data_IF_865290342863
#
_entry.id   IF_865290342863
#
_cell.length_a   1.000
_cell.length_b   1.000
_cell.length_c   1.000
_cell.angle_alpha   90.00
_cell.angle_beta   90.00
_cell.angle_gamma   90.00
#
_symmetry.space_group_name_H-M   'P 1'
#
loop_
_entity.id
_entity.type
_entity.pdbx_description
1 polymer ?
#
# COMPACT_ATOMS: atom_id res chain seq x y z
N UNK A 1 11.06 -4.24 22.74
CA UNK A 1 9.93 -3.97 21.58
C UNK A 1 9.79 -4.79 20.53
N UNK A 2 9.36 -5.21 19.81
CA UNK A 2 8.96 -6.14 19.08
C UNK A 2 8.86 -5.61 17.78
N UNK A 3 9.47 -6.39 16.56
CA UNK A 3 9.61 -5.62 14.86
C UNK A 3 9.69 -6.97 14.30
N UNK A 4 9.38 -6.43 13.20
CA UNK A 4 8.53 -8.28 11.72
C UNK A 4 9.52 -7.40 10.77
N UNK A 5 10.20 -8.41 10.10
CA UNK A 5 11.19 -8.25 9.26
C UNK A 5 10.42 -9.21 8.29
N UNK A 6 10.40 -8.96 6.79
CA UNK A 6 10.35 -9.88 6.12
C UNK A 6 10.95 -10.63 5.40
N UNK A 7 11.26 -11.63 5.42
CA UNK A 7 12.50 -12.64 4.80
C UNK A 7 11.85 -13.60 3.71
N UNK A 8 12.80 -13.79 2.91
CA UNK A 8 12.78 -15.01 1.55
C UNK A 8 13.19 -16.37 1.87
N UNK A 9 13.89 -16.07 3.45
CA UNK A 9 14.04 -17.86 4.09
C UNK A 9 14.47 -17.78 5.51
N UNK A 10 14.15 -19.02 5.81
CA UNK A 10 14.07 -19.45 7.53
C UNK A 10 15.36 -19.32 8.42
N UNK A 11 15.97 -17.67 7.90
CA UNK A 11 17.06 -17.62 8.75
C UNK A 11 17.76 -16.11 8.51
N UNK A 12 18.49 -15.90 9.37
CA UNK A 12 18.96 -13.91 9.47
C UNK A 12 19.72 -13.64 8.81
N UNK A 13 20.20 -15.01 8.01
CA UNK A 13 21.14 -14.33 6.57
C UNK A 13 20.46 -14.03 5.43
N UNK A 14 19.24 -14.79 5.55
CA UNK A 14 18.48 -14.36 4.60
C UNK A 14 18.25 -13.12 3.86
N UNK A 15 17.68 -12.53 2.87
CA UNK A 15 17.51 -11.38 2.25
C UNK A 15 16.29 -10.76 2.64
N UNK A 16 15.81 -9.76 2.97
CA UNK A 16 14.74 -8.63 3.15
C UNK A 16 13.91 -9.18 1.79
N UNK A 17 12.91 -9.50 2.29
CA UNK A 17 11.56 -10.06 1.17
C UNK A 17 11.41 -8.54 0.39
N UNK A 18 11.01 -8.10 -0.86
CA UNK A 18 10.69 -7.07 -1.50
C UNK A 18 9.24 -7.41 -1.03
N UNK A 19 8.17 -8.09 -0.52
CA UNK A 19 6.83 -7.81 -0.73
C UNK A 19 6.60 -8.68 0.53
N UNK A 20 5.50 -7.77 1.21
CA UNK A 20 4.96 -7.78 2.52
C UNK A 20 4.03 -8.47 2.21
N UNK A 21 3.40 -8.55 1.59
CA UNK A 21 1.80 -9.81 1.32
C UNK A 21 2.49 -11.28 1.06
N UNK A 22 3.36 -11.45 0.16
CA UNK A 22 3.59 -12.70 -0.43
C UNK A 22 5.16 -12.68 -0.26
N UNK A 23 5.93 -12.50 1.37
CA UNK A 23 6.89 -12.78 1.97
C UNK A 23 6.93 -14.42 1.96
N UNK A 24 7.91 -14.99 2.12
CA UNK A 24 8.74 -16.18 2.72
C UNK A 24 8.18 -16.47 3.39
N UNK A 25 8.97 -15.81 4.61
CA UNK A 25 8.91 -15.88 6.09
C UNK A 25 8.68 -14.59 6.63
N UNK A 26 8.31 -14.38 8.36
CA UNK A 26 8.69 -13.77 9.51
C UNK A 26 9.49 -14.09 9.95
N UNK A 27 10.00 -12.58 10.30
CA UNK A 27 10.94 -12.58 12.09
C UNK A 27 10.66 -11.91 12.75
N UNK A 28 10.49 -12.21 13.52
CA UNK A 28 9.78 -11.57 14.65
C UNK A 28 10.80 -11.88 15.71
N UNK A 29 11.37 -10.24 15.64
CA UNK A 29 12.84 -10.09 16.71
C UNK A 29 12.28 -9.06 17.64
N UNK A 30 12.29 -9.65 19.41
CA UNK A 30 12.29 -8.83 20.06
C UNK A 30 13.80 -7.59 19.95
N UNK A 31 13.73 -6.21 20.45
CA UNK A 31 15.15 -5.76 20.68
C UNK A 31 15.50 -5.60 22.03
N UNK A 32 14.35 -6.02 22.79
CA UNK A 32 14.97 -5.66 24.80
C UNK A 32 15.65 -7.26 25.15
N UNK A 33 15.41 -8.03 24.58
CA UNK A 33 15.48 -9.65 25.23
C UNK A 33 16.30 -10.56 24.37
N UNK A 34 16.77 -9.67 22.65
CA UNK A 34 17.36 -10.36 21.60
C UNK A 34 16.93 -11.66 21.51
N UNK A 35 15.69 -11.94 21.51
CA UNK A 35 15.31 -13.23 20.96
C UNK A 35 14.35 -13.16 19.98
N UNK A 36 14.65 -14.19 19.04
CA UNK A 36 13.69 -13.91 17.75
C UNK A 36 13.03 -15.57 17.43
N UNK A 37 11.82 -15.01 16.54
CA UNK A 37 10.84 -16.59 16.44
C UNK A 37 10.78 -16.17 14.63
N UNK A 38 10.90 -16.88 13.65
CA UNK A 38 10.97 -17.25 12.51
C UNK A 38 9.31 -18.23 12.13
N UNK A 39 9.05 -17.46 11.14
CA UNK A 39 7.46 -18.28 10.99
C UNK A 39 7.32 -17.99 9.37
N UNK A 40 7.25 -19.04 8.87
CA UNK A 40 6.47 -18.98 7.36
C UNK A 40 4.63 -18.65 7.30
N UNK A 41 5.24 -17.96 5.95
CA UNK A 41 4.23 -16.82 5.77
C UNK A 41 3.05 -17.64 5.50
N UNK A 42 1.73 -18.33 6.42
CA UNK A 42 0.84 -19.06 6.54
C UNK A 42 -0.24 -18.36 5.23
N UNK A 43 0.10 -17.36 4.89
CA UNK A 43 -1.32 -16.68 3.47
C UNK A 43 -0.50 -16.62 2.10
N UNK A 44 1.05 -17.08 2.81
CA UNK A 44 1.93 -16.61 0.62
C UNK A 44 0.70 -17.42 -0.21
N UNK A 45 0.48 -18.49 -0.16
CA UNK A 45 -0.74 -18.66 -1.38
C UNK A 45 -2.22 -18.46 -1.56
N UNK A 46 -2.41 -17.36 -0.96
CA UNK A 46 -3.61 -16.97 -0.53
C UNK A 46 -4.32 -15.91 -1.64
N UNK A 47 -5.20 -16.31 -2.54
CA UNK A 47 -5.61 -15.51 -4.08
C UNK A 47 -5.63 -14.19 -3.60
N UNK A 48 -6.36 -13.87 -2.80
CA UNK A 48 -6.25 -12.21 -2.71
C UNK A 48 -6.45 -12.07 -1.07
N UNK A 49 -6.29 -10.79 -0.32
CA UNK A 49 -6.11 -10.65 0.72
C UNK A 49 -5.68 -10.74 1.61
N UNK A 50 -4.41 -11.63 1.33
CA UNK A 50 -2.89 -11.76 1.99
C UNK A 50 -2.51 -11.17 2.92
N UNK A 51 -1.82 -9.45 2.11
CA UNK A 51 -1.39 -8.65 2.73
C UNK A 51 -2.17 -8.15 4.08
N UNK A 52 -4.11 -8.16 3.70
CA UNK A 52 -4.82 -7.83 4.99
C UNK A 52 -4.48 -8.95 5.88
N UNK A 53 -4.65 -10.01 5.67
CA UNK A 53 -4.23 -11.53 6.65
C UNK A 53 -2.87 -10.99 7.63
N UNK A 54 -2.07 -11.15 6.91
CA UNK A 54 -1.06 -10.75 7.06
C UNK A 54 -0.57 -9.60 8.47
N UNK A 55 -1.38 -8.15 8.13
CA UNK A 55 -1.43 -7.47 8.80
C UNK A 55 -2.10 -7.54 10.17
N UNK A 56 -2.98 -8.81 10.10
CA UNK A 56 -3.88 -9.09 11.23
C UNK A 56 -2.93 -9.60 11.62
N UNK A 57 -2.38 -10.74 11.38
CA UNK A 57 -1.42 -11.54 12.01
C UNK A 57 -0.16 -10.46 12.82
N UNK A 58 0.44 -9.87 12.50
CA UNK A 58 1.14 -8.44 12.75
C UNK A 58 0.41 -7.80 14.33
N UNK A 59 -0.48 -7.51 14.00
CA UNK A 59 -1.40 -6.85 15.02
C UNK A 59 -1.59 -8.36 16.31
N UNK A 60 -1.70 -9.46 16.21
CA UNK A 60 -1.97 -10.71 16.84
C UNK A 60 -0.51 -10.68 17.28
N UNK A 61 0.62 -10.59 16.90
CA UNK A 61 1.33 -10.76 17.44
C UNK A 61 2.18 -10.06 17.92
N UNK A 62 1.61 -8.87 18.50
CA UNK A 62 1.90 -7.43 19.23
C UNK A 62 3.23 -7.15 18.56
N UNK A 63 3.54 -6.89 17.14
CA UNK A 63 4.70 -5.97 16.52
C UNK A 63 4.40 -4.53 16.56
N UNK A 64 5.15 -3.97 16.88
CA UNK A 64 4.79 -2.61 16.97
C UNK A 64 5.72 -2.06 15.20
N UNK A 65 6.85 -2.26 15.03
CA UNK A 65 7.29 -1.64 13.69
C UNK A 65 7.46 -2.88 12.96
N UNK A 66 6.91 -2.91 11.38
CA UNK A 66 6.85 -3.94 10.37
C UNK A 66 7.98 -3.31 9.37
N UNK A 67 9.19 -4.32 9.03
CA UNK A 67 10.52 -3.92 7.80
C UNK A 67 9.99 -4.53 6.55
N UNK A 68 9.94 -4.05 5.41
CA UNK A 68 9.59 -4.12 4.38
C UNK A 68 10.34 -4.01 3.22
N UNK A 69 10.40 -4.45 2.52
CA UNK A 69 10.24 -3.85 0.46
C UNK A 69 9.70 -2.98 0.21
N UNK A 70 8.39 -3.68 0.03
CA UNK A 70 7.11 -2.97 -0.14
C UNK A 70 6.15 -3.27 0.60
N UNK A 71 5.22 -2.65 0.43
CA UNK A 71 3.74 -2.65 1.31
C UNK A 71 2.51 -2.25 0.15
N UNK A 72 1.68 -2.98 0.02
CA UNK A 72 -0.01 -2.27 -0.61
C UNK A 72 -0.34 -1.68 0.07
N UNK A 73 -1.52 -0.60 -0.29
CA UNK A 73 -2.67 0.29 0.26
C UNK A 73 -3.28 -0.65 1.19
N UNK A 74 -3.56 -2.20 0.64
CA UNK A 74 -4.88 -1.99 1.92
C UNK A 74 -3.98 -2.58 3.18
N UNK A 75 -2.88 -3.40 3.19
CA UNK A 75 -2.11 -3.68 4.38
C UNK A 75 -1.64 -2.40 4.86
N UNK A 76 -1.18 -1.61 4.58
CA UNK A 76 -0.35 -0.40 4.91
C UNK A 76 -2.03 0.19 5.83
N UNK A 77 -3.41 0.70 5.25
CA UNK A 77 -4.26 1.15 5.81
C UNK A 77 -4.77 -0.20 7.17
N UNK A 78 -4.39 -1.09 6.79
CA UNK A 78 -4.77 -2.13 8.64
C UNK A 78 -3.52 -1.89 9.37
N UNK A 79 -2.19 -1.76 9.17
CA UNK A 79 -1.45 -1.88 10.01
C UNK A 79 -0.89 -0.38 10.49
N UNK A 80 -1.75 0.64 9.78
CA UNK A 80 -1.73 1.91 10.43
C UNK A 80 -2.88 1.74 11.89
N UNK A 81 -4.00 1.38 11.54
CA UNK A 81 -5.15 1.49 12.09
C UNK A 81 -4.62 0.28 14.00
N UNK A 82 -3.82 -0.71 13.42
CA UNK A 82 -3.43 -1.61 14.80
C UNK A 82 -2.39 -0.22 15.28
N UNK A 83 -1.71 0.70 15.20
CA UNK A 83 -0.73 1.46 15.69
C UNK A 83 0.64 0.97 15.03
N UNK A 84 0.74 0.10 13.91
CA UNK A 84 1.98 -0.60 13.61
C UNK A 84 2.48 0.18 12.99
N UNK A 85 3.64 0.49 13.50
CA UNK A 85 4.66 1.75 12.08
C UNK A 85 4.93 0.83 11.30
N UNK A 86 5.45 1.16 10.10
CA UNK A 86 6.09 1.01 8.97
C UNK A 86 7.23 1.24 7.75
N UNK A 87 8.05 0.86 7.98
CA UNK A 87 9.58 1.06 7.14
C UNK A 87 9.49 0.18 6.07
N UNK A 88 9.18 0.65 4.69
CA UNK A 88 9.82 0.59 3.39
C UNK A 88 10.80 0.63 2.56
N UNK A 89 11.04 0.37 1.51
CA UNK A 89 12.35 0.49 0.70
C UNK A 89 13.75 -0.04 1.36
N UNK A 90 13.75 -0.99 2.36
CA UNK A 90 14.83 -1.88 2.89
C UNK A 90 15.16 -3.21 2.06
N UNK A 91 16.29 -3.23 2.12
CA UNK A 91 17.00 -4.64 1.29
C UNK A 91 18.05 -5.25 1.94
N UNK A 92 18.68 -6.04 1.58
CA UNK A 92 19.95 -6.47 2.35
C UNK A 92 19.78 -7.51 3.19
N UNK A 93 20.36 -8.48 4.04
CA UNK A 93 20.69 -9.42 4.97
C UNK A 93 19.55 -9.08 6.04
N UNK A 94 18.79 -9.81 6.76
CA UNK A 94 17.73 -9.51 8.20
C UNK A 94 18.62 -9.04 9.38
N UNK A 95 20.08 -9.92 9.31
CA UNK A 95 20.50 -9.74 10.20
C UNK A 95 21.26 -7.94 10.22
N UNK A 96 21.98 -7.52 9.07
CA UNK A 96 22.25 -6.12 8.89
C UNK A 96 21.29 -5.73 8.90
N UNK A 97 19.93 -5.67 8.94
CA UNK A 97 18.82 -4.89 9.40
C UNK A 97 18.38 -4.37 10.98
N UNK A 98 18.63 -5.73 11.34
CA UNK A 98 18.65 -5.56 12.90
C UNK A 98 19.86 -4.92 13.71
N UNK A 99 21.31 -5.75 13.57
CA UNK A 99 22.24 -4.71 13.71
C UNK A 99 22.44 -2.99 13.32
N UNK A 100 21.44 -2.47 12.03
CA UNK A 100 21.35 -1.46 12.06
C UNK A 100 20.53 -0.52 12.78
N UNK A 101 19.15 -1.67 13.41
CA UNK A 101 18.18 -0.57 14.13
C UNK A 101 18.95 -0.93 15.55
N UNK A 102 19.67 -1.73 16.56
CA UNK A 102 20.28 -1.59 17.30
C UNK A 102 21.24 -0.66 17.93
N UNK A 103 21.87 -0.18 16.13
CA UNK A 103 22.99 0.87 16.15
C UNK A 103 22.19 2.59 16.36
N UNK A 104 21.64 2.46 15.43
CA UNK A 104 21.00 3.77 14.85
C UNK A 104 19.26 4.13 15.30
N UNK A 105 19.07 3.39 15.79
CA UNK A 105 17.74 3.42 16.16
C UNK A 105 16.56 3.44 14.68
N UNK A 106 15.27 2.57 15.43
CA UNK A 106 14.02 3.05 14.25
C UNK A 106 13.71 4.10 13.65
N UNK A 107 14.49 5.34 13.99
CA UNK A 107 14.43 6.33 13.82
C UNK A 107 15.47 7.11 12.74
N UNK A 108 16.38 5.82 12.36
CA UNK A 108 18.09 5.97 11.54
C UNK A 108 17.73 5.34 10.47
N UNK A 109 16.46 4.58 10.13
CA UNK A 109 15.66 4.18 8.88
C UNK A 109 15.43 5.09 7.84
N UNK A 110 15.24 5.64 6.46
CA UNK A 110 14.56 6.40 5.85
C UNK A 110 12.77 5.33 5.79
N UNK A 111 12.07 6.58 5.96
CA UNK A 111 10.39 6.43 5.51
C UNK A 111 10.43 6.19 4.51
N UNK A 112 10.92 5.07 3.52
CA UNK A 112 10.38 5.30 1.79
C UNK A 112 8.71 4.92 1.65
N UNK A 113 8.22 5.50 1.32
CA UNK A 113 6.60 5.91 0.69
C UNK A 113 6.16 4.37 0.67
N UNK A 114 5.11 4.51 0.66
CA UNK A 114 4.18 3.24 0.19
C UNK A 114 4.12 3.49 -1.21
N UNK A 115 3.42 2.48 -2.03
CA UNK A 115 3.59 2.31 -2.89
C UNK A 115 2.07 3.14 -3.45
N UNK A 116 2.19 4.21 -4.16
CA UNK A 116 0.62 5.05 -4.41
C UNK A 116 -0.66 4.31 -4.86
N UNK A 117 -1.75 4.52 -4.03
CA UNK A 117 -2.96 4.01 -4.29
C UNK A 117 -3.05 3.03 -5.56
N UNK A 118 -2.72 3.40 -6.19
CA UNK A 118 -2.61 2.84 -7.82
C UNK A 118 -1.83 2.12 -8.30
N UNK A 119 -0.85 1.33 -7.59
CA UNK A 119 -0.09 -0.18 -8.42
C UNK A 119 -1.24 -0.82 -8.14
N UNK A 120 -2.30 -1.38 -8.92
CA UNK A 120 -2.60 -2.65 -9.16
C UNK A 120 -4.85 -2.81 -9.70
N UNK A 121 -4.59 -1.91 -10.24
CA UNK A 121 -5.98 -1.97 -10.76
C UNK A 121 -5.74 -1.90 -12.70
N UNK A 122 -5.90 -3.12 -12.44
CA UNK A 122 -5.75 -3.71 -14.29
C UNK A 122 -7.04 -3.34 -14.82
N UNK A 123 -6.38 -2.29 -15.66
CA UNK A 123 -7.02 -1.38 -16.43
C UNK A 123 -6.34 -1.85 -17.80
N UNK A 124 -6.14 -3.40 -17.58
CA UNK A 124 -5.46 -3.90 -18.62
C UNK A 124 -7.08 -5.03 -19.72
N UNK A 125 -6.78 -4.57 -21.19
CA UNK A 125 -8.12 -5.09 -21.38
C UNK A 125 -7.53 -6.88 -21.77
N UNK A 126 -8.02 -7.56 -20.49
CA UNK A 126 -7.76 -8.73 -20.03
C UNK A 126 -9.40 -9.54 -20.79
N UNK A 127 -8.95 -9.96 -22.37
CA UNK A 127 -9.90 -11.00 -22.94
C UNK A 127 -9.33 -11.93 -22.37
N UNK A 128 -10.33 -12.64 -21.17
CA UNK A 128 -10.26 -13.79 -20.65
C UNK A 128 -10.50 -14.87 -21.98
N UNK A 129 -9.79 -15.70 -22.70
CA UNK A 129 -9.60 -16.53 -23.32
C UNK A 129 -9.82 -17.85 -22.71
N UNK A 130 -10.92 -17.95 -21.62
CA UNK A 130 -11.13 -19.34 -20.78
C UNK A 130 -12.18 -20.38 -21.57
N UNK A 131 -11.20 -20.83 -22.56
CA UNK A 131 -11.62 -22.17 -23.39
C UNK A 131 -12.17 -23.18 -22.53
N UNK A 132 -12.60 -23.67 -21.15
CA UNK A 132 -13.34 -24.56 -20.65
C UNK A 132 -14.10 -25.90 -21.62
N UNK A 133 -13.18 -26.93 -22.15
CA UNK A 133 -14.04 -27.82 -22.30
C UNK A 133 -14.48 -28.54 -21.61
N UNK A 134 -15.74 -28.49 -21.23
CA UNK A 134 -16.90 -28.82 -20.10
C UNK A 134 -17.63 -29.72 -21.11
N UNK A 135 -17.19 -31.25 -21.49
CA UNK A 135 -18.40 -31.84 -21.66
C UNK A 135 -19.73 -32.13 -21.24
N UNK A 136 -20.48 -31.35 -21.59
CA UNK A 136 -21.80 -31.33 -20.58
C UNK A 136 -22.93 -31.41 -21.70
N UNK A 137 -23.50 -33.23 -21.18
CA UNK A 137 -24.57 -33.21 -22.46
C UNK A 137 -26.05 -32.92 -21.48
N UNK A 138 -26.58 -31.94 -22.18
CA UNK A 138 -27.50 -31.45 -21.41
C UNK A 138 -28.31 -30.75 -22.62
N UNK A 139 -29.66 -31.71 -22.60
CA UNK A 139 -30.56 -31.13 -23.58
C UNK A 139 -31.50 -30.08 -23.47
N UNK A 140 -31.97 -29.27 -23.36
CA UNK A 140 -32.83 -27.82 -23.67
C UNK A 140 -33.21 -27.02 -24.35
N UNK A 141 -34.48 -27.13 -25.13
CA UNK A 141 -35.13 -26.05 -25.75
C UNK A 141 -34.65 -25.30 -26.61
N UNK A 142 -34.71 -25.28 -27.86
CA UNK A 142 -34.87 -24.36 -29.30
C UNK A 142 -35.67 -23.14 -29.26
N UNK A 143 -35.84 -21.74 -28.91
CA UNK A 143 -36.34 -21.09 -29.95
C UNK A 143 -36.21 -19.87 -29.96
N UNK A 144 -35.69 -19.43 -31.39
CA UNK A 144 -35.71 -18.43 -31.45
C UNK A 144 -34.24 -17.77 -31.44
N UNK A 145 -33.22 -18.13 -32.27
CA UNK A 145 -32.24 -16.87 -32.67
C UNK A 145 -31.84 -17.45 -34.22
N UNK A 146 -31.55 -16.20 -35.04
CA UNK A 146 -31.22 -16.21 -36.47
C UNK A 146 -30.28 -17.09 -36.78
N UNK A 147 -30.14 -17.79 -38.21
CA UNK A 147 -29.28 -18.54 -38.64
C UNK A 147 -28.11 -17.84 -38.37
N UNK A 148 -26.70 -18.03 -37.80
CA UNK A 148 -25.34 -17.77 -38.62
C UNK A 148 -24.98 -18.62 -39.28
N UNK A 149 -24.13 -18.26 -40.62
CA UNK A 149 -23.39 -18.92 -41.14
C UNK A 149 -22.34 -19.79 -40.76
N UNK A 150 -21.88 -21.30 -41.07
CA UNK A 150 -20.82 -22.16 -40.48
C UNK A 150 -18.88 -20.87 -40.94
N UNK A 151 -18.38 -20.91 -39.99
CA UNK A 151 -16.99 -20.47 -39.53
C UNK A 151 -16.54 -20.92 -41.00
N UNK A 152 -15.74 -20.24 -41.64
CA UNK A 152 -14.68 -20.53 -42.51
C UNK A 152 -13.80 -21.50 -42.62
N UNK A 153 -12.76 -22.77 -42.95
CA UNK A 153 -12.45 -23.42 -42.21
C UNK A 153 -10.88 -22.80 -41.85
N UNK A 154 -10.01 -23.67 -40.77
CA UNK A 154 -9.12 -22.97 -40.86
C UNK A 154 -8.24 -23.85 -41.48
N UNK A 155 -7.57 -22.57 -42.65
CA UNK A 155 -6.32 -22.81 -42.96
C UNK A 155 -5.97 -21.52 -43.78
N UNK A 156 -5.05 -20.83 -43.40
CA UNK A 156 -4.11 -19.95 -43.97
C UNK A 156 -3.06 -19.62 -42.61
N UNK A 157 -2.37 -19.40 -42.64
CA UNK A 157 -0.94 -18.67 -41.93
C UNK A 157 -1.07 -17.42 -42.68
N UNK A 158 -1.56 -16.48 -42.11
CA UNK A 158 -1.32 -15.26 -42.50
C UNK A 158 -0.20 -14.81 -41.98
N UNK A 159 0.87 -14.88 -42.73
CA UNK A 159 2.38 -14.18 -42.64
C UNK A 159 2.14 -12.64 -41.62
N UNK A 160 2.88 -12.27 -40.72
CA UNK A 160 3.51 -10.92 -40.75
C UNK A 160 2.85 -9.89 -39.98
N UNK A 161 1.10 -10.05 -39.68
CA UNK A 161 1.19 -9.09 -38.62
C UNK A 161 1.55 -9.22 -37.00
N UNK A 162 2.73 -8.51 -37.30
CA UNK A 162 3.41 -8.31 -36.24
C UNK A 162 2.44 -7.44 -35.32
N UNK A 163 2.58 -7.43 -34.28
CA UNK A 163 1.63 -6.80 -33.32
C UNK A 163 2.14 -4.79 -32.99
N UNK A 164 1.26 -4.13 -33.35
CA UNK A 164 2.00 -2.64 -33.57
C UNK A 164 3.16 -2.46 -32.74
N UNK A 165 4.21 -2.28 -32.84
CA UNK A 165 5.21 -2.18 -32.04
C UNK A 165 4.81 -0.45 -31.66
N UNK A 166 4.65 -0.19 -30.05
CA UNK A 166 4.60 1.25 -30.22
C UNK A 166 5.27 2.20 -30.69
N UNK A 167 4.98 3.07 -31.80
CA UNK A 167 5.18 3.82 -32.86
C UNK A 167 5.87 4.54 -31.76
N UNK A 168 7.22 5.21 -31.45
CA UNK A 168 8.07 6.41 -30.90
C UNK A 168 7.38 7.01 -30.89
N UNK A 169 6.71 7.79 -29.61
CA UNK A 169 6.24 8.95 -29.56
C UNK A 169 6.71 10.36 -29.92
N UNK A 170 6.30 10.82 -30.93
CA UNK A 170 7.04 11.41 -31.76
C UNK A 170 7.61 12.76 -30.90
N UNK A 171 8.68 12.85 -30.95
CA UNK A 171 9.28 13.84 -29.80
C UNK A 171 9.13 14.97 -29.35
N UNK A 172 8.02 15.04 -30.35
CA UNK A 172 7.50 16.58 -30.10
C UNK A 172 6.01 16.47 -28.68
N UNK A 173 5.54 15.21 -29.15
CA UNK A 173 4.81 14.64 -27.88
C UNK A 173 4.83 14.08 -26.78
N UNK A 174 6.19 13.28 -26.43
CA UNK A 174 6.78 13.13 -25.63
C UNK A 174 7.38 14.43 -24.98
N UNK A 175 7.79 15.63 -25.63
CA UNK A 175 8.27 16.92 -24.81
C UNK A 175 7.05 17.99 -23.95
N UNK A 176 5.85 17.37 -24.97
CA UNK A 176 4.45 18.23 -24.66
C UNK A 176 4.28 17.27 -23.09
N UNK A 177 4.21 16.13 -22.97
CA UNK A 177 3.43 15.52 -22.10
C UNK A 177 4.51 15.49 -20.97
N UNK A 178 5.68 15.47 -20.65
CA UNK A 178 6.87 15.81 -19.83
C UNK A 178 6.84 17.18 -19.07
N UNK A 179 6.15 18.20 -19.77
CA UNK A 179 5.73 19.40 -20.02
C UNK A 179 4.64 19.56 -19.11
N UNK A 180 3.62 19.20 -19.77
CA UNK A 180 2.51 19.03 -18.94
C UNK A 180 2.25 18.60 -17.37
N UNK A 181 3.71 17.07 -17.14
CA UNK A 181 4.04 16.77 -16.05
C UNK A 181 4.75 17.43 -15.29
N UNK A 182 5.61 18.58 -15.59
CA UNK A 182 6.26 19.05 -15.01
C UNK A 182 5.23 19.87 -14.68
N UNK A 183 4.35 21.18 -15.36
CA UNK A 183 3.76 22.11 -14.77
C UNK A 183 2.66 21.15 -13.34
N UNK A 184 2.12 20.25 -13.63
CA UNK A 184 1.70 19.35 -12.38
C UNK A 184 2.38 19.26 -11.03
N UNK A 185 4.15 19.08 -11.40
CA UNK A 185 4.44 18.73 -10.55
C UNK A 185 4.51 20.14 -9.58
N UNK A 186 5.28 21.14 -10.57
CA UNK A 186 5.08 22.31 -9.43
C UNK A 186 4.21 22.58 -8.99
N UNK A 187 3.16 22.32 -9.47
CA UNK A 187 1.82 23.02 -8.74
C UNK A 187 1.64 22.58 -7.04
N UNK A 188 2.09 21.41 -7.27
CA UNK A 188 2.03 20.17 -6.15
C UNK A 188 2.94 20.91 -5.10
N UNK A 189 4.43 21.47 -5.54
CA UNK A 189 5.55 21.97 -4.71
C UNK A 189 5.23 23.23 -4.07
N UNK A 190 4.01 23.82 -5.00
CA UNK A 190 3.55 25.50 -4.52
C UNK A 190 2.98 24.96 -2.80
N UNK A 191 1.78 24.22 -3.89
CA UNK A 191 0.79 23.69 -2.43
C UNK A 191 1.58 23.63 -1.27
N UNK A 192 2.49 22.77 -1.42
CA UNK A 192 3.42 22.06 -0.12
C UNK A 192 4.34 23.12 0.66
N UNK A 193 4.87 24.26 -0.37
CA UNK A 193 5.22 25.01 0.24
C UNK A 193 4.74 25.88 0.95
N UNK A 194 3.41 26.45 0.40
CA UNK A 194 2.37 26.96 1.16
C UNK A 194 2.36 26.90 2.42
N UNK A 195 2.23 25.74 2.73
CA UNK A 195 1.46 24.69 3.93
C UNK A 195 3.08 24.62 4.74
N UNK A 196 4.22 24.33 4.45
CA UNK A 196 5.98 24.62 5.57
C UNK A 196 5.37 26.19 5.35
N UNK A 197 5.23 27.11 4.86
CA UNK A 197 4.83 28.75 5.16
C UNK A 197 4.05 28.88 6.57
N UNK A 198 2.91 28.25 6.19
CA UNK A 198 2.28 28.22 7.70
C UNK A 198 2.51 27.68 8.51
N UNK A 199 3.24 26.34 8.87
CA UNK A 199 3.67 25.91 9.71
C UNK A 199 5.40 26.76 10.40
N UNK A 200 6.44 27.37 9.16
CA UNK A 200 7.12 28.16 9.46
C UNK A 200 6.74 29.66 10.50
N UNK A 201 5.46 29.94 10.18
CA UNK A 201 5.47 31.04 10.82
C UNK A 201 4.29 30.75 12.05
N UNK A 202 4.63 29.23 12.55
CA UNK A 202 4.07 29.03 14.00
C UNK A 202 2.73 28.72 13.69
N UNK A 203 1.90 29.12 12.85
CA UNK A 203 0.51 28.64 12.86
C UNK A 203 0.20 27.47 12.94
N UNK A 204 0.18 27.31 14.22
CA UNK A 204 -0.29 25.97 14.83
C UNK A 204 -1.92 25.96 14.86
N UNK A 205 -2.54 25.42 13.75
CA UNK A 205 -4.16 25.69 13.91
C UNK A 205 -4.82 25.65 15.68
N UNK A 206 -4.48 25.91 16.31
CA UNK A 206 -5.03 26.00 17.83
C UNK A 206 -6.31 26.64 17.47
N UNK A 207 -6.86 25.87 17.67
CA UNK A 207 -8.89 26.65 17.43
C UNK A 207 -8.71 27.58 18.80
N UNK A 208 -9.03 28.82 18.79
CA UNK A 208 -9.50 29.64 19.49
C UNK A 208 -10.49 29.70 19.80
N UNK A 209 -11.21 29.22 20.85
CA UNK A 209 -12.22 29.22 21.49
C UNK A 209 -13.41 30.77 21.83
N UNK A 210 -14.14 31.24 21.22
CA UNK A 210 -14.81 32.80 21.62
C UNK A 210 -15.67 32.62 22.50
N UNK A 211 -15.29 32.95 24.13
CA UNK A 211 -15.86 32.87 24.90
C UNK A 211 -17.47 33.45 25.37
N UNK A 212 -17.52 34.46 24.34
CA UNK A 212 -18.54 35.16 24.34
C UNK A 212 -20.10 34.31 23.67
N UNK A 213 -19.75 33.34 22.48
CA UNK A 213 -20.55 32.37 21.90
C UNK A 213 -20.23 31.03 22.58
N UNK A 214 -19.41 30.84 23.27
CA UNK A 214 -19.37 29.63 23.62
C UNK A 214 -20.74 29.48 24.68
N UNK A 215 -21.44 28.33 24.37
CA UNK A 215 -22.52 28.08 25.22
C UNK A 215 -22.38 27.05 26.53
N UNK A 216 -20.89 26.33 26.56
CA UNK A 216 -20.55 25.64 27.47
C UNK A 216 -21.14 24.31 27.27
N UNK A 217 -21.61 23.78 26.14
CA UNK A 217 -22.27 22.34 25.77
C UNK A 217 -21.25 21.04 26.43
N UNK A 218 -19.91 21.35 26.38
CA UNK A 218 -18.90 21.06 26.53
C UNK A 218 -18.40 19.47 25.79
N UNK A 219 -19.52 19.68 24.65
CA UNK A 219 -19.31 18.88 23.21
C UNK A 219 -17.41 18.71 22.58
N UNK A 220 -16.91 20.24 22.63
CA UNK A 220 -15.20 20.15 21.96
C UNK A 220 -14.80 19.51 22.74
N UNK A 221 -15.08 19.48 24.20
CA UNK A 221 -13.67 19.10 25.26
C UNK A 221 -13.86 17.74 24.81
N UNK A 222 -14.93 17.07 24.79
CA UNK A 222 -15.40 15.42 25.03
C UNK A 222 -14.71 14.60 23.73
N UNK A 223 -14.83 15.97 22.58
CA UNK A 223 -14.25 14.97 20.84
C UNK A 223 -12.86 15.16 21.17
N UNK A 224 -12.27 15.99 22.05
CA UNK A 224 -10.51 16.07 21.84
C UNK A 224 -9.84 15.10 22.31
N UNK A 225 -9.12 14.61 20.85
CA UNK A 225 -8.11 13.62 20.81
C UNK A 225 -6.99 13.93 21.65
N UNK A 226 -6.76 14.74 22.03
CA UNK A 226 -5.31 15.17 22.72
C UNK A 226 -5.51 16.37 23.74
N UNK A 227 -6.74 16.01 24.46
CA UNK A 227 -7.16 16.86 25.56
C UNK A 227 -6.90 18.40 25.61
N UNK A 228 -6.72 19.41 24.74
CA UNK A 228 -6.39 20.22 24.58
C UNK A 228 -6.79 21.67 25.09
N UNK A 229 -8.26 21.15 25.77
CA UNK A 229 -9.22 21.76 26.02
C UNK A 229 -10.03 21.74 27.26
N UNK A 230 -10.31 22.13 28.39
CA UNK A 230 -11.08 21.85 29.21
C UNK A 230 -11.97 22.70 29.56
N UNK A 231 -13.38 22.24 30.35
CA UNK A 231 -14.74 23.07 30.59
C UNK A 231 -14.39 24.09 32.06
N UNK A 232 -13.71 25.09 32.02
CA UNK A 232 -13.87 26.15 32.86
C UNK A 232 -14.95 27.01 33.33
N UNK A 233 -15.61 27.39 34.46
CA UNK A 233 -16.78 28.32 34.28
C UNK A 233 -17.72 27.79 33.48
N UNK A 234 -18.43 27.13 33.31
CA UNK A 234 -19.11 26.69 31.79
C UNK A 234 -18.78 27.47 30.62
N UNK A 235 -17.84 27.44 30.36
CA UNK A 235 -16.78 27.66 29.21
C UNK A 235 -15.78 26.93 28.84
N UNK A 236 -15.67 26.11 27.65
CA UNK A 236 -14.41 25.69 27.57
C UNK A 236 -13.10 26.60 26.59
N UNK A 237 -11.74 26.15 27.37
CA UNK A 237 -10.83 26.48 27.81
C UNK A 237 -9.84 26.06 27.28
#
# INVERSE_FOLDING_TARGET
MKVCITSQGPDLESQVDPRFGRCAYFVFYDLDTDNFEIIENPNISGVSGVGIQNAQLMAEKGVEVVITGNLGPNAASVLQQAGIRVITGVSGKVKDVIERIKREGISGMPPQSNVPPHFGMGFGPGMGRGMGMGRGRGMGMRRNMPFMPPPPPFSQQVPGVQPPQPSPLDKQQEIQFLKQQAEFLKRQIEEINKRIKKIERGESLIPQIDKTRCVGCGICVNVCPVNAIQLVSNKAE
#
